data_IF_689382478805
#
_entry.id   IF_689382478805
#
_cell.length_a   1.000
_cell.length_b   1.000
_cell.length_c   1.000
_cell.angle_alpha   90.00
_cell.angle_beta   90.00
_cell.angle_gamma   90.00
#
_symmetry.space_group_name_H-M   'P 1'
#
loop_
_entity.id
_entity.type
_entity.pdbx_description
1 polymer ?
#
# COMPACT_ATOMS: atom_id res chain seq x y z
N UNK A 1 26.92 5.42 -6.83
CA UNK A 1 26.05 6.97 -7.37
C UNK A 1 25.91 6.84 -9.04
N UNK A 2 27.44 7.04 -9.67
CA UNK A 2 27.14 7.09 -10.92
C UNK A 2 26.90 6.03 -11.96
N UNK A 3 26.55 5.00 -11.77
CA UNK A 3 25.56 4.21 -12.32
C UNK A 3 24.48 4.28 -12.51
N UNK A 4 23.73 4.67 -11.48
CA UNK A 4 22.85 5.52 -11.12
C UNK A 4 22.29 6.48 -12.03
N UNK A 5 23.00 7.38 -12.40
CA UNK A 5 22.48 8.66 -12.80
C UNK A 5 22.62 8.21 -14.45
N UNK A 6 23.25 7.39 -15.12
CA UNK A 6 23.65 6.50 -15.98
C UNK A 6 22.44 5.88 -16.19
N UNK A 7 21.76 5.47 -15.93
CA UNK A 7 20.37 4.64 -15.83
C UNK A 7 19.23 5.34 -15.72
N UNK A 8 19.43 6.36 -15.32
CA UNK A 8 18.58 7.28 -15.11
C UNK A 8 18.74 8.44 -16.52
N UNK A 9 19.57 8.71 -17.06
CA UNK A 9 20.05 9.33 -18.24
C UNK A 9 19.76 8.50 -19.60
N UNK A 10 19.82 7.43 -19.38
CA UNK A 10 19.56 6.49 -20.30
C UNK A 10 17.86 6.29 -20.90
N UNK A 11 17.14 6.57 -19.77
CA UNK A 11 15.66 6.14 -19.75
C UNK A 11 14.68 8.06 -20.54
N UNK A 12 15.47 9.04 -20.42
CA UNK A 12 15.52 10.02 -21.17
C UNK A 12 14.52 10.26 -22.15
N UNK A 13 15.50 9.82 -23.10
CA UNK A 13 14.94 9.74 -24.92
C UNK A 13 13.58 8.87 -24.43
N UNK A 14 12.99 7.69 -23.87
CA UNK A 14 12.34 7.27 -24.33
C UNK A 14 10.94 7.91 -23.44
N UNK A 15 10.91 8.89 -22.66
CA UNK A 15 9.84 9.98 -21.91
C UNK A 15 9.75 11.00 -22.82
N UNK A 16 10.64 11.77 -23.66
CA UNK A 16 10.55 12.49 -24.66
C UNK A 16 9.96 12.27 -25.91
N UNK A 17 9.98 10.39 -26.37
CA UNK A 17 9.02 10.28 -27.26
C UNK A 17 7.33 9.80 -27.31
N UNK A 18 7.17 9.27 -25.75
CA UNK A 18 5.96 9.33 -25.62
C UNK A 18 5.48 10.24 -25.82
N UNK A 19 6.32 12.17 -25.66
CA UNK A 19 4.64 12.93 -25.69
C UNK A 19 4.89 13.86 -26.94
N UNK A 20 5.21 12.69 -28.41
CA UNK A 20 5.25 13.24 -29.96
C UNK A 20 4.09 12.52 -30.60
N UNK A 21 3.54 11.55 -29.82
CA UNK A 21 2.48 10.93 -30.99
C UNK A 21 1.31 11.74 -30.20
N UNK A 22 0.94 12.79 -30.65
CA UNK A 22 -0.77 13.63 -31.04
C UNK A 22 -1.15 13.21 -32.14
N UNK A 23 -2.01 11.98 -31.49
CA UNK A 23 -3.00 11.24 -32.04
C UNK A 23 -3.80 11.15 -30.94
N UNK A 24 -4.60 12.25 -31.17
CA UNK A 24 -6.33 12.31 -30.69
C UNK A 24 -6.88 10.87 -30.58
N UNK A 25 -7.08 10.74 -29.13
CA UNK A 25 -7.53 10.05 -28.34
C UNK A 25 -7.66 11.19 -26.51
N UNK A 26 -8.62 12.31 -26.80
CA UNK A 26 -8.94 12.60 -25.36
C UNK A 26 -8.75 11.77 -24.31
N UNK A 27 -7.64 11.53 -23.28
CA UNK A 27 -7.75 10.67 -22.59
C UNK A 27 -7.28 11.59 -21.40
N UNK A 28 -8.82 11.34 -20.73
CA UNK A 28 -9.39 12.68 -19.48
C UNK A 28 -8.31 11.45 -18.35
N UNK A 29 -8.13 12.52 -17.66
CA UNK A 29 -7.34 12.13 -16.52
C UNK A 29 -8.72 11.97 -15.78
N UNK A 30 -8.73 10.98 -14.85
CA UNK A 30 -9.88 10.37 -13.68
C UNK A 30 -9.30 10.67 -12.15
N UNK A 31 -10.37 11.00 -11.57
CA UNK A 31 -9.73 10.95 -9.84
C UNK A 31 -10.91 11.08 -9.28
N UNK A 32 -10.56 10.68 -7.97
CA UNK A 32 -11.88 10.70 -7.26
C UNK A 32 -11.67 10.32 -5.68
N UNK A 33 -12.36 9.40 -4.67
CA UNK A 33 -11.78 9.01 -3.09
C UNK A 33 -12.10 8.18 -3.27
N UNK A 34 -11.58 7.46 -2.36
CA UNK A 34 -11.08 5.88 -1.12
C UNK A 34 -11.67 5.89 -0.07
N UNK A 35 -12.37 5.08 -0.19
CA UNK A 35 -12.89 4.75 1.71
C UNK A 35 -12.74 2.82 1.42
N UNK A 36 -11.72 2.88 3.18
CA UNK A 36 -12.10 1.25 2.69
C UNK A 36 -11.76 0.13 4.28
N UNK A 37 -11.91 -0.60 4.61
CA UNK A 37 -11.45 -1.60 5.75
C UNK A 37 -10.59 -2.16 5.12
N UNK A 38 -9.39 -2.46 6.50
CA UNK A 38 -8.09 -2.66 6.47
C UNK A 38 -8.11 -3.89 6.82
N UNK A 39 -7.80 -5.14 7.16
CA UNK A 39 -6.95 -5.82 8.26
C UNK A 39 -5.30 -6.08 7.82
N UNK A 40 -4.82 -6.06 9.14
CA UNK A 40 -3.62 -6.16 8.91
C UNK A 40 -2.56 -7.16 9.79
N UNK A 41 -1.33 -7.34 9.81
CA UNK A 41 -0.23 -7.94 11.06
C UNK A 41 1.00 -6.94 10.47
N UNK A 42 1.78 -7.31 11.53
CA UNK A 42 3.23 -7.13 11.18
C UNK A 42 4.07 -8.12 11.62
N UNK A 43 4.80 -8.97 10.83
CA UNK A 43 5.57 -9.85 10.27
C UNK A 43 6.81 -9.92 11.46
N UNK A 44 6.58 -10.57 11.67
CA UNK A 44 8.11 -10.74 13.28
C UNK A 44 8.54 -10.15 14.27
N UNK A 45 6.87 -10.06 14.51
CA UNK A 45 6.46 -9.36 16.03
C UNK A 45 5.93 -10.20 17.25
N UNK A 46 5.78 -11.79 16.55
CA UNK A 46 5.53 -13.00 17.56
C UNK A 46 3.90 -12.70 17.40
N UNK A 47 3.31 -11.63 17.31
CA UNK A 47 2.05 -11.83 16.90
C UNK A 47 1.19 -12.12 15.50
N UNK A 48 1.11 -13.77 15.69
CA UNK A 48 0.64 -14.04 14.21
C UNK A 48 -1.19 -13.38 14.40
N UNK A 49 -1.31 -13.42 12.59
CA UNK A 49 -2.99 -13.38 12.62
C UNK A 49 -3.05 -11.91 11.72
N UNK A 50 -4.14 -11.97 10.81
CA UNK A 50 -4.37 -10.85 10.83
C UNK A 50 -5.71 -10.15 11.19
N UNK A 51 -5.92 -9.92 13.01
CA UNK A 51 -6.69 -10.05 13.87
C UNK A 51 -6.98 -8.20 13.88
N UNK A 52 -5.79 -7.63 13.49
CA UNK A 52 -6.32 -6.08 13.56
C UNK A 52 -6.67 -5.34 12.48
N UNK A 53 -7.71 -4.88 12.84
CA UNK A 53 -8.77 -4.12 11.48
C UNK A 53 -8.64 -2.71 11.82
N UNK A 54 -8.64 -1.88 10.80
CA UNK A 54 -8.43 -0.44 10.57
C UNK A 54 -9.35 0.12 9.85
N UNK A 55 -9.10 1.19 9.68
CA UNK A 55 -9.37 1.82 7.91
C UNK A 55 -8.71 2.81 7.40
N UNK A 56 -8.98 2.85 5.89
CA UNK A 56 -8.35 3.86 5.03
C UNK A 56 -9.39 4.82 4.10
N UNK A 57 -9.02 6.20 4.32
CA UNK A 57 -9.39 6.93 3.52
C UNK A 57 -8.59 7.55 2.73
N UNK A 58 -9.10 8.30 1.24
CA UNK A 58 -8.06 9.12 0.81
C UNK A 58 -8.55 9.50 -0.49
N UNK A 59 -7.55 10.05 -1.47
CA UNK A 59 -7.80 10.44 -3.30
C UNK A 59 -7.28 9.82 -4.14
N UNK A 60 -7.29 9.75 -5.38
CA UNK A 60 -6.78 8.56 -6.32
C UNK A 60 -6.83 9.54 -7.56
N UNK A 61 -5.39 9.64 -8.08
CA UNK A 61 -5.77 10.58 -9.89
C UNK A 61 -5.35 9.18 -10.61
N UNK A 62 -5.77 9.23 -11.95
CA UNK A 62 -5.52 8.06 -12.88
C UNK A 62 -4.75 8.80 -13.81
N UNK A 63 -3.94 7.99 -14.87
CA UNK A 63 -3.24 8.56 -15.93
C UNK A 63 -3.34 7.66 -17.18
N UNK A 64 -4.00 7.58 -17.91
CA UNK A 64 -4.26 6.17 -19.02
C UNK A 64 -3.10 6.74 -19.96
N UNK A 65 -2.26 5.52 -20.44
CA UNK A 65 -1.35 5.53 -21.44
C UNK A 65 -1.94 5.13 -22.71
N UNK A 66 -2.83 4.29 -22.21
CA UNK A 66 -3.31 3.18 -23.75
C UNK A 66 -4.45 3.09 -22.82
N UNK A 67 -5.66 2.69 -24.06
CA UNK A 67 -6.79 1.56 -24.08
C UNK A 67 -6.70 1.00 -22.58
N UNK A 68 -5.91 -0.02 -22.67
CA UNK A 68 -6.11 -0.73 -21.32
C UNK A 68 -4.79 -0.63 -20.36
N UNK A 69 -3.79 0.29 -20.49
CA UNK A 69 -2.92 0.32 -19.42
C UNK A 69 -3.04 1.95 -18.97
N UNK A 70 -2.33 2.33 -17.87
CA UNK A 70 -2.72 3.12 -16.71
C UNK A 70 -1.82 3.67 -15.43
N UNK A 71 -1.12 4.52 -15.55
CA UNK A 71 -0.75 4.75 -13.84
C UNK A 71 -1.77 5.29 -13.13
N UNK A 72 -1.43 4.78 -11.76
CA UNK A 72 -2.83 5.73 -10.67
C UNK A 72 -1.90 6.35 -9.65
N UNK A 73 -1.76 6.87 -9.45
CA UNK A 73 -1.27 7.37 -7.33
C UNK A 73 -2.23 7.24 -6.86
N UNK A 74 -1.98 7.11 -5.46
CA UNK A 74 -3.13 7.52 -4.41
C UNK A 74 -2.38 8.36 -2.99
N UNK A 75 -3.49 8.89 -2.71
CA UNK A 75 -2.71 9.49 -1.08
C UNK A 75 -3.91 8.97 0.13
N UNK A 76 -3.52 8.06 0.67
CA UNK A 76 -4.72 7.69 1.43
C UNK A 76 -3.73 7.67 3.23
N UNK A 77 -4.88 8.00 3.96
CA UNK A 77 -4.81 7.40 5.27
C UNK A 77 -4.90 6.01 5.78
N UNK A 78 -4.14 5.48 6.52
CA UNK A 78 -4.51 4.14 6.87
C UNK A 78 -4.16 3.74 8.06
N UNK A 79 -4.70 2.83 9.04
CA UNK A 79 -4.55 2.51 10.00
C UNK A 79 -3.92 1.27 10.49
N UNK A 80 -2.94 1.09 10.72
CA UNK A 80 -2.51 -0.53 10.29
C UNK A 80 -1.84 -1.18 11.43
N UNK A 81 -1.45 -2.01 11.44
CA UNK A 81 -0.46 -2.28 13.09
C UNK A 81 -0.90 -4.19 13.13
N UNK A 82 -0.70 -4.76 13.96
CA UNK A 82 -1.03 -6.19 14.80
C UNK A 82 -2.08 -5.83 16.07
N UNK A 83 -2.31 -7.44 16.15
CA UNK A 83 -3.28 -7.35 17.62
C UNK A 83 -3.15 -8.96 17.91
N UNK A 84 -3.00 -9.21 19.03
CA UNK A 84 -2.94 -10.54 19.78
C UNK A 84 -4.49 -11.08 19.12
N UNK A 85 -4.47 -12.47 19.06
CA UNK A 85 -5.68 -12.83 19.07
C UNK A 85 -6.31 -12.99 20.43
N UNK A 86 -7.80 -12.94 20.63
CA UNK A 86 -8.59 -12.52 21.56
C UNK A 86 -8.11 -14.19 22.02
N UNK A 87 -7.59 -14.56 23.39
CA UNK A 87 -7.68 -15.50 24.18
C UNK A 87 -8.82 -15.59 24.95
N UNK A 88 -9.63 -16.35 25.15
CA UNK A 88 -10.83 -16.73 26.29
C UNK A 88 -10.64 -16.75 27.62
N UNK A 89 -9.32 -17.13 27.69
CA UNK A 89 -8.98 -17.56 29.01
C UNK A 89 -8.10 -16.80 29.58
N UNK A 90 -7.44 -15.98 29.18
CA UNK A 90 -6.21 -15.17 29.48
C UNK A 90 -7.03 -13.61 29.70
N UNK A 91 -8.00 -13.12 28.50
CA UNK A 91 -8.59 -11.94 28.46
C UNK A 91 -7.34 -10.98 28.30
N UNK A 92 -5.76 -11.22 28.03
CA UNK A 92 -5.02 -10.25 27.75
C UNK A 92 -5.00 -9.50 26.39
N UNK A 93 -5.11 -8.61 26.12
CA UNK A 93 -5.24 -7.88 24.28
C UNK A 93 -3.70 -6.65 24.16
N UNK A 94 -2.83 -7.33 23.44
CA UNK A 94 -2.16 -6.62 22.63
C UNK A 94 -2.33 -6.39 21.57
N UNK A 95 -2.24 -4.91 21.02
CA UNK A 95 -2.27 -4.03 19.87
C UNK A 95 -1.24 -3.13 19.40
N UNK A 96 -0.41 -3.61 18.54
CA UNK A 96 0.17 -1.98 17.72
C UNK A 96 -0.40 -1.51 17.46
N UNK A 97 -0.44 0.13 17.19
CA UNK A 97 -2.15 0.68 16.29
C UNK A 97 -0.51 1.78 15.16
N UNK A 98 -0.52 1.64 14.32
CA UNK A 98 0.47 2.31 13.83
C UNK A 98 -0.22 3.27 12.38
N UNK A 99 -0.59 4.46 12.56
CA UNK A 99 -0.67 5.66 11.30
C UNK A 99 -0.12 5.85 10.43
N UNK A 100 -0.59 5.60 9.11
CA UNK A 100 0.53 6.36 8.04
C UNK A 100 -0.26 7.18 7.16
N UNK A 101 0.51 8.02 6.09
CA UNK A 101 -0.31 8.50 4.77
C UNK A 101 0.83 7.65 4.10
N UNK A 102 -0.13 6.67 3.31
CA UNK A 102 0.60 5.91 2.36
C UNK A 102 0.08 6.91 0.88
N UNK A 103 1.30 6.86 -0.06
CA UNK A 103 1.63 7.15 -1.60
C UNK A 103 1.90 6.05 -2.16
N UNK A 104 0.67 4.88 -3.06
CA UNK A 104 0.65 4.36 -3.62
C UNK A 104 0.89 4.63 -5.08
N UNK A 105 1.57 4.34 -6.34
CA UNK A 105 1.81 4.49 -7.55
C UNK A 105 1.77 3.09 -8.46
N UNK A 106 0.81 2.61 -8.59
CA UNK A 106 0.44 1.80 -9.27
C UNK A 106 0.02 1.86 -10.89
N UNK A 107 1.11 0.55 -11.44
CA UNK A 107 0.97 0.58 -12.71
C UNK A 107 -1.15 -0.54 -12.97
N UNK A 108 -1.78 -0.04 -13.77
CA UNK A 108 -2.93 -0.37 -13.51
C UNK A 108 -3.35 -1.28 -15.19
N UNK A 109 -3.93 -2.30 -15.33
CA UNK A 109 -3.73 -3.23 -16.38
C UNK A 109 -5.24 -3.92 -16.30
N UNK A 110 -5.82 -3.26 -17.34
CA UNK A 110 -6.88 -4.32 -18.19
C UNK A 110 -6.55 -5.19 -18.98
N UNK A 111 -7.27 -6.79 -18.16
CA UNK A 111 -6.68 -7.49 -19.55
C UNK A 111 -7.97 -8.19 -20.03
N UNK A 112 -9.33 -7.16 -20.25
CA UNK A 112 -10.01 -7.73 -20.89
C UNK A 112 -10.12 -6.49 -22.01
N UNK A 113 -10.61 -6.68 -23.76
CA UNK A 113 -10.67 -6.04 -24.83
C UNK A 113 -11.49 -5.38 -25.11
N UNK A 114 -12.97 -6.14 -24.54
CA UNK A 114 -14.10 -5.85 -24.94
C UNK A 114 -14.25 -5.16 -24.10
N UNK A 115 -14.57 -4.90 -22.35
CA UNK A 115 -14.86 -3.99 -21.18
C UNK A 115 -13.55 -3.90 -20.29
N UNK A 116 -12.07 -2.98 -20.93
CA UNK A 116 -11.07 -2.39 -20.53
C UNK A 116 -11.30 -2.12 -19.06
N UNK A 117 -12.58 -1.25 -18.30
CA UNK A 117 -12.72 -0.79 -18.02
C UNK A 117 -13.32 -1.76 -16.44
N UNK A 118 -13.61 -2.46 -16.74
CA UNK A 118 -14.58 -3.21 -15.86
C UNK A 118 -13.53 -4.33 -14.59
N UNK A 119 -12.47 -4.94 -15.25
CA UNK A 119 -11.93 -5.15 -14.01
C UNK A 119 -10.24 -4.49 -14.15
N UNK A 120 -9.54 -4.22 -13.48
CA UNK A 120 -7.91 -3.84 -13.83
C UNK A 120 -7.30 -4.42 -12.35
N UNK A 121 -5.89 -4.79 -12.88
CA UNK A 121 -5.08 -5.55 -11.89
C UNK A 121 -4.21 -4.34 -11.79
N UNK A 122 -3.89 -4.04 -10.67
CA UNK A 122 -3.11 -2.54 -10.05
C UNK A 122 -1.79 -3.27 -9.16
N UNK A 123 -0.50 -2.63 -10.02
CA UNK A 123 0.49 -3.68 -9.20
C UNK A 123 1.60 -1.86 -8.71
N UNK A 124 1.96 -2.58 -7.71
CA UNK A 124 3.38 -1.18 -7.99
C UNK A 124 4.16 -0.90 -6.57
N UNK A 125 5.24 0.23 -6.41
CA UNK A 125 5.36 0.64 -5.32
C UNK A 125 4.55 1.25 -3.78
N UNK A 126 4.71 1.74 -2.81
CA UNK A 126 4.42 2.39 -1.92
C UNK A 126 5.27 3.35 -0.97
N UNK A 127 5.11 3.96 -0.91
CA UNK A 127 6.09 5.02 0.50
C UNK A 127 4.88 5.31 1.58
N UNK A 128 5.02 4.79 2.88
CA UNK A 128 4.15 5.61 3.70
C UNK A 128 5.15 6.02 4.66
N UNK A 129 4.33 7.28 5.33
CA UNK A 129 4.80 8.06 6.22
C UNK A 129 3.76 7.98 7.46
N UNK A 130 4.79 7.34 8.56
CA UNK A 130 4.24 7.39 9.94
C UNK A 130 3.89 8.64 10.63
N UNK A 131 2.57 8.60 10.78
CA UNK A 131 1.45 9.82 11.66
C UNK A 131 1.72 9.79 13.26
N UNK A 132 1.59 8.35 13.70
CA UNK A 132 1.53 8.23 15.47
C UNK A 132 1.52 7.02 15.27
N UNK A 133 2.35 6.10 16.25
CA UNK A 133 2.15 4.78 16.66
C UNK A 133 1.52 4.62 18.22
N UNK A 134 1.59 3.50 18.39
CA UNK A 134 1.48 3.31 19.95
C UNK A 134 0.92 2.36 20.26
N UNK A 135 1.19 1.23 21.86
CA UNK A 135 0.73 -0.03 22.09
C UNK A 135 -0.57 0.05 22.85
N UNK A 136 -1.91 -0.42 22.87
CA UNK A 136 -2.43 -0.74 23.60
C UNK A 136 -2.37 -2.31 24.19
N UNK A 137 -2.02 -2.35 25.34
CA UNK A 137 -1.82 -3.49 26.21
C UNK A 137 -3.16 -3.41 27.68
N UNK A 138 -4.11 -4.21 27.40
CA UNK A 138 -5.49 -4.51 28.15
C UNK A 138 -5.83 -3.03 29.01
N UNK A 139 -6.11 -2.67 27.78
CA UNK A 139 -7.33 -1.03 28.11
C UNK A 139 -5.91 0.29 27.62
N UNK A 140 -4.48 -0.32 28.05
CA UNK A 140 -3.83 0.99 28.84
C UNK A 140 -2.81 1.53 27.22
N UNK A 141 -2.42 2.72 27.23
CA UNK A 141 -1.67 3.22 26.39
C UNK A 141 -0.56 3.03 26.73
N UNK A 142 0.79 2.59 25.57
CA UNK A 142 1.98 2.63 25.97
C UNK A 142 3.06 3.11 24.51
N UNK A 143 3.71 3.61 25.01
CA UNK A 143 4.89 3.99 23.93
C UNK A 143 5.53 3.00 23.46
N UNK A 144 5.86 2.93 22.48
CA UNK A 144 6.63 1.74 20.87
C UNK A 144 8.09 2.45 21.69
N UNK A 145 8.62 1.47 21.91
CA UNK A 145 9.93 1.37 22.19
C UNK A 145 10.66 -0.19 21.94
N UNK A 146 11.30 -0.18 20.78
CA UNK A 146 12.36 1.16 20.28
C UNK A 146 10.52 1.47 19.12
N UNK A 147 11.04 2.28 18.78
CA UNK A 147 9.80 2.98 17.80
C UNK A 147 10.15 2.25 16.52
N UNK A 148 9.19 2.61 15.92
CA UNK A 148 9.14 2.30 14.33
C UNK A 148 9.39 3.33 13.35
N UNK A 149 9.95 2.86 12.12
CA UNK A 149 10.88 4.15 11.01
C UNK A 149 9.66 4.81 11.07
N UNK A 150 10.10 5.62 10.64
CA UNK A 150 8.96 7.10 10.03
C UNK A 150 8.79 6.59 8.52
N UNK A 151 9.67 5.87 7.59
CA UNK A 151 9.03 5.82 6.56
C UNK A 151 8.94 4.12 6.48
N UNK A 152 7.73 3.64 5.98
CA UNK A 152 7.62 2.53 5.54
C UNK A 152 7.63 2.38 3.94
N UNK A 153 8.60 1.63 3.14
CA UNK A 153 8.71 1.12 1.44
C UNK A 153 7.94 0.11 1.64
N UNK A 154 7.37 -0.38 0.76
CA UNK A 154 7.04 -1.55 0.12
C UNK A 154 5.99 -1.63 -1.10
N UNK A 155 5.37 -2.59 -1.72
CA UNK A 155 4.95 -3.25 -2.53
C UNK A 155 2.98 -3.67 -2.58
N UNK A 156 2.39 -3.11 -3.15
CA UNK A 156 0.70 -3.34 -3.37
C UNK A 156 0.18 -3.76 -4.37
N UNK A 157 -0.72 -4.91 -4.78
CA UNK A 157 -0.91 -5.44 -5.74
C UNK A 157 -2.35 -5.40 -5.09
N UNK A 158 -3.31 -5.65 -6.46
CA UNK A 158 -4.71 -5.92 -6.55
C UNK A 158 -5.32 -5.60 -7.43
N UNK A 159 -6.60 -5.92 -7.44
CA UNK A 159 -7.65 -6.08 -8.18
C UNK A 159 -8.46 -5.17 -8.06
N UNK A 160 -9.41 -4.17 -9.15
CA UNK A 160 -10.42 -2.99 -8.82
C UNK A 160 -11.42 -4.11 -10.09
N UNK A 161 -12.55 -3.68 -9.66
CA UNK A 161 -13.57 -4.28 -10.36
C UNK A 161 -14.74 -2.97 -10.36
N UNK A 162 -14.69 -2.39 -11.62
CA UNK A 162 -15.48 -0.90 -11.81
C UNK A 162 -16.71 -2.00 -11.88
N UNK A 163 -18.05 -1.41 -10.80
CA UNK A 163 -19.60 -1.51 -10.55
C UNK A 163 -20.17 -0.60 -12.08
N UNK A 164 -19.83 0.51 -11.61
CA UNK A 164 -20.12 1.51 -12.62
C UNK A 164 -19.47 2.39 -13.28
N UNK A 165 -19.23 3.79 -14.33
CA UNK A 165 -17.98 4.32 -14.67
C UNK A 165 -17.20 4.96 -13.53
N UNK A 166 -18.22 5.13 -12.54
CA UNK A 166 -17.76 5.91 -11.68
C UNK A 166 -17.33 5.46 -9.80
N UNK A 167 -17.67 4.00 -10.00
CA UNK A 167 -18.11 3.16 -8.81
C UNK A 167 -17.10 1.92 -8.69
N UNK A 168 -16.17 1.95 -8.25
CA UNK A 168 -15.20 0.44 -7.94
C UNK A 168 -14.84 -0.24 -6.65
N UNK A 169 -14.93 -1.66 -6.53
CA UNK A 169 -14.61 -2.28 -5.33
C UNK A 169 -13.22 -2.88 -5.69
N UNK A 170 -12.11 -2.17 -4.85
CA UNK A 170 -10.87 -2.94 -4.89
C UNK A 170 -10.46 -4.00 -3.93
N UNK A 171 -9.78 -4.88 -4.12
CA UNK A 171 -9.35 -5.76 -3.43
C UNK A 171 -7.54 -5.57 -3.67
N UNK A 172 -6.81 -4.84 -2.42
CA UNK A 172 -5.36 -4.52 -2.53
C UNK A 172 -4.69 -5.28 -1.25
N UNK A 173 -3.34 -5.98 -1.35
CA UNK A 173 -2.42 -6.16 -0.41
C UNK A 173 -1.26 -5.71 -0.66
N UNK A 174 -0.83 -5.27 0.81
CA UNK A 174 0.47 -4.98 0.60
C UNK A 174 1.50 -5.12 1.32
N UNK A 175 3.13 -4.95 0.99
CA UNK A 175 3.80 -5.67 1.84
C UNK A 175 5.26 -4.49 2.29
N UNK A 176 5.70 -4.57 3.57
CA UNK A 176 6.65 -3.96 3.61
C UNK A 176 8.15 -4.92 2.70
N UNK A 177 8.96 -3.74 2.03
CA UNK A 177 10.28 -4.22 1.08
C UNK A 177 11.16 -4.41 2.50
N UNK A 178 11.20 -3.22 3.20
CA UNK A 178 12.33 -2.66 3.92
C UNK A 178 11.75 -3.21 5.23
N UNK A 179 12.49 -3.26 6.31
CA UNK A 179 12.03 -3.41 7.71
C UNK A 179 11.34 -2.06 8.12
N UNK A 180 10.45 -2.29 8.63
CA UNK A 180 9.99 -1.10 9.88
C UNK A 180 9.98 -1.02 10.74
N UNK A 181 10.42 -1.45 11.47
CA UNK A 181 11.50 -1.82 12.97
C UNK A 181 12.99 -2.93 12.86
N UNK A 182 14.20 -2.57 11.95
CA UNK A 182 15.10 -3.31 12.33
C UNK A 182 15.50 -4.31 14.05
N UNK A 183 15.71 -5.32 13.55
CA UNK A 183 16.28 -5.84 14.82
C UNK A 183 17.75 -6.11 14.70
N UNK A 184 18.00 -5.47 15.85
CA UNK A 184 19.35 -4.88 16.67
C UNK A 184 20.22 -6.43 16.95
N UNK A 185 19.23 -7.07 17.59
CA UNK A 185 19.82 -8.57 18.23
C UNK A 185 20.25 -9.36 16.70
N UNK A 186 20.29 -9.34 16.10
CA UNK A 186 20.53 -10.19 14.89
C UNK A 186 21.77 -9.42 13.65
N UNK A 187 22.26 -10.18 13.96
CA UNK A 187 24.23 -9.51 13.45
C UNK A 187 24.10 -10.24 12.07
N UNK A 188 23.79 -11.49 11.80
CA UNK A 188 23.56 -12.39 10.50
C UNK A 188 22.11 -13.13 10.91
N UNK A 189 21.17 -12.07 9.82
CA UNK A 189 19.99 -13.19 9.89
C UNK A 189 19.94 -14.39 8.79
N UNK A 190 19.47 -14.93 8.94
CA UNK A 190 19.38 -16.77 7.83
C UNK A 190 17.78 -16.08 7.39
N UNK A 191 16.81 -15.61 8.18
CA UNK A 191 15.78 -15.22 7.27
C UNK A 191 15.36 -14.01 7.12
N UNK A 192 14.57 -13.33 5.92
CA UNK A 192 14.06 -12.28 5.66
C UNK A 192 13.37 -11.35 6.82
N UNK A 193 12.50 -12.74 7.52
CA UNK A 193 11.44 -12.23 8.84
C UNK A 193 12.54 -11.79 9.42
N UNK A 194 13.81 -12.40 10.29
CA UNK A 194 14.83 -12.09 11.74
C UNK A 194 15.50 -10.86 11.27
N UNK A 195 15.55 -10.19 9.86
CA UNK A 195 16.00 -8.48 9.67
C UNK A 195 15.33 -7.48 10.57
N UNK A 196 13.69 -7.81 11.08
CA UNK A 196 13.19 -7.06 11.91
C UNK A 196 11.46 -7.32 11.55
N UNK A 197 11.13 -6.32 11.84
CA UNK A 197 9.13 -6.53 11.51
C UNK A 197 8.56 -5.88 9.98
N UNK A 198 7.51 -5.98 9.50
CA UNK A 198 7.11 -5.35 7.85
C UNK A 198 5.60 -5.76 8.35
N UNK A 199 5.34 -4.49 7.69
CA UNK A 199 3.58 -4.07 7.61
C UNK A 199 3.23 -5.22 6.83
N UNK A 200 1.95 -5.79 6.92
CA UNK A 200 1.50 -6.32 5.62
C UNK A 200 -0.06 -5.97 6.08
N UNK A 201 -0.59 -5.70 4.95
CA UNK A 201 -1.91 -5.39 5.05
C UNK A 201 -2.96 -5.90 3.65
N UNK A 202 -4.33 -6.06 4.42
CA UNK A 202 -5.16 -7.06 2.99
C UNK A 202 -6.38 -5.42 3.27
N UNK A 203 -6.84 -5.06 1.80
CA UNK A 203 -7.50 -3.90 1.90
C UNK A 203 -9.12 -3.86 1.23
N UNK A 204 -9.81 -3.71 1.72
CA UNK A 204 -11.41 -3.52 0.75
C UNK A 204 -11.75 -2.30 0.79
N UNK A 205 -11.49 -1.76 -0.54
CA UNK A 205 -11.65 -0.70 -0.76
C UNK A 205 -12.70 -0.26 -1.29
N UNK A 206 -13.70 0.87 -1.27
CA UNK A 206 -14.85 1.28 -2.30
C UNK A 206 -14.15 2.82 -3.21
N UNK A 207 -14.19 3.19 -4.17
CA UNK A 207 -13.64 3.82 -4.99
C UNK A 207 -14.90 4.72 -5.50
N UNK A 208 -14.70 5.93 -5.37
CA UNK A 208 -15.66 7.28 -6.52
C UNK A 208 -14.76 8.19 -7.17
N UNK A 209 -15.09 7.62 -8.42
CA UNK A 209 -14.76 8.81 -9.47
C UNK A 209 -15.38 9.90 -9.74
N UNK A 210 -15.49 10.93 -10.52
CA UNK A 210 -15.54 12.17 -11.15
C UNK A 210 -15.27 12.59 -12.29
#
# INVERSE_FOLDING_TARGET
MIRILLLVLLMTPYFLRAQREEGSSKRNFKGGLVVGGVTSQISGDGLGGWDKFGMTAGAWVNVPFSERASATMSMKYINKGSRTKLDTLNFNTFAYHLNYIEVPIWFSYAPSKKEPDRLVINFGPYAGFLLNQKIISNGFDYEVNPPFESIDIGLELGVSFWITPKFSVNLMSSSSVIPTRPNPAQVNPLSYYEKGNYNQTLQLLLAKGF
#
